data_IF_242735668230
#
_entry.id   IF_242735668230
#
_cell.length_a   1.000
_cell.length_b   1.000
_cell.length_c   1.000
_cell.angle_alpha   90.00
_cell.angle_beta   90.00
_cell.angle_gamma   90.00
#
_symmetry.space_group_name_H-M   'P 1'
#
loop_
_entity.id
_entity.type
_entity.pdbx_description
1 polymer ?
#
# COMPACT_ATOMS: atom_id res chain seq x y z
N UNK A 1 4.71 14.13 -4.97
CA UNK A 1 5.06 12.86 -6.26
C UNK A 1 4.88 13.72 -7.35
N UNK A 2 6.36 14.11 -8.23
CA UNK A 2 6.16 14.34 -9.40
C UNK A 2 5.53 12.49 -10.24
N UNK A 3 5.29 12.43 -10.28
CA UNK A 3 4.67 10.62 -11.16
C UNK A 3 5.40 11.01 -12.82
N UNK A 4 5.61 12.14 -13.32
CA UNK A 4 5.97 13.07 -14.60
C UNK A 4 7.15 12.64 -14.95
N UNK A 5 7.73 11.63 -15.75
CA UNK A 5 8.65 11.33 -16.73
C UNK A 5 9.30 9.83 -16.56
N UNK A 6 8.88 9.36 -17.73
CA UNK A 6 9.49 8.25 -18.04
C UNK A 6 9.56 6.93 -16.97
N UNK A 7 8.80 5.90 -17.52
CA UNK A 7 8.48 4.68 -17.42
C UNK A 7 9.67 3.83 -16.93
N UNK A 8 10.50 4.18 -16.60
CA UNK A 8 12.27 3.80 -16.59
C UNK A 8 12.47 3.88 -14.93
N UNK A 9 11.98 4.83 -14.33
CA UNK A 9 12.49 5.34 -12.84
C UNK A 9 11.36 4.89 -11.84
N UNK A 10 12.18 3.65 -11.65
CA UNK A 10 11.68 2.85 -10.80
C UNK A 10 11.81 3.63 -9.45
N UNK A 11 11.45 3.87 -8.14
CA UNK A 11 11.53 3.82 -6.97
C UNK A 11 13.10 4.37 -6.11
N UNK A 12 14.15 4.39 -7.11
CA UNK A 12 15.38 5.03 -6.81
C UNK A 12 15.62 6.46 -7.31
N UNK A 13 16.12 7.42 -7.31
CA UNK A 13 16.32 8.51 -7.79
C UNK A 13 17.88 8.15 -8.47
N UNK A 14 17.88 8.42 -9.41
CA UNK A 14 19.43 8.30 -10.77
C UNK A 14 20.00 7.96 -9.57
N UNK A 15 20.71 9.21 -8.80
CA UNK A 15 21.45 9.06 -7.73
C UNK A 15 21.37 8.15 -6.43
N UNK A 16 20.85 7.18 -6.52
CA UNK A 16 20.36 6.39 -5.70
C UNK A 16 20.07 6.85 -4.45
N UNK A 17 19.36 7.76 -4.74
CA UNK A 17 18.30 8.59 -3.36
C UNK A 17 17.07 7.94 -3.50
N UNK A 18 16.27 8.13 -2.13
CA UNK A 18 14.72 8.17 -1.97
C UNK A 18 14.06 9.74 -2.11
N UNK A 19 12.74 9.45 -2.71
CA UNK A 19 12.24 10.68 -3.01
C UNK A 19 11.62 11.00 -1.56
N UNK A 20 11.50 11.87 -0.66
CA UNK A 20 10.64 12.34 0.40
C UNK A 20 9.95 13.41 0.35
N UNK A 21 9.00 13.49 1.24
CA UNK A 21 8.53 14.77 1.24
C UNK A 21 8.88 16.03 1.59
N UNK A 22 8.58 17.11 1.01
CA UNK A 22 9.49 18.65 0.84
C UNK A 22 9.18 18.95 2.18
N UNK A 23 7.67 18.77 2.92
CA UNK A 23 7.38 18.98 4.27
C UNK A 23 6.07 18.24 4.97
N UNK A 24 5.89 17.98 6.18
CA UNK A 24 5.44 17.01 6.63
C UNK A 24 4.40 17.70 7.55
N UNK A 25 2.89 17.82 7.19
CA UNK A 25 2.25 17.86 7.65
C UNK A 25 2.07 18.43 9.51
N UNK A 26 2.00 19.04 10.41
CA UNK A 26 1.62 19.43 11.43
C UNK A 26 0.81 19.56 11.95
N UNK A 27 -0.34 18.41 12.27
CA UNK A 27 -1.41 18.60 13.34
C UNK A 27 -1.27 19.61 14.14
N UNK A 28 -2.54 20.28 14.60
CA UNK A 28 -2.49 20.93 16.11
C UNK A 28 -3.62 20.47 17.26
N UNK A 29 -3.32 20.69 17.86
CA UNK A 29 -4.32 20.08 19.00
C UNK A 29 -5.72 19.79 18.58
N UNK A 30 -6.30 20.58 18.21
CA UNK A 30 -7.50 20.59 17.50
C UNK A 30 -7.97 19.98 16.14
N UNK A 31 -6.84 19.64 15.48
CA UNK A 31 -6.78 18.64 14.45
C UNK A 31 -6.79 17.21 14.46
N UNK A 32 -5.89 17.19 15.53
CA UNK A 32 -5.64 15.96 16.26
C UNK A 32 -7.01 15.40 17.03
N UNK A 33 -7.85 15.80 17.61
CA UNK A 33 -8.88 16.13 18.37
C UNK A 33 -10.08 15.42 17.36
N UNK A 34 -10.22 16.12 16.51
CA UNK A 34 -11.11 15.94 15.20
C UNK A 34 -10.95 14.75 14.49
N UNK A 35 -9.72 14.07 14.06
CA UNK A 35 -9.07 13.19 13.64
C UNK A 35 -9.42 11.45 14.63
N UNK A 36 -10.29 11.61 15.63
CA UNK A 36 -10.29 11.01 17.04
C UNK A 36 -11.58 10.00 16.35
N UNK A 37 -12.29 10.67 15.85
CA UNK A 37 -13.81 10.15 15.24
C UNK A 37 -13.20 9.66 13.75
N UNK A 38 -12.88 9.55 13.17
CA UNK A 38 -13.46 9.17 11.83
C UNK A 38 -13.08 8.01 11.82
N UNK A 39 -13.31 7.55 10.49
CA UNK A 39 -13.22 5.88 10.36
C UNK A 39 -12.17 5.79 10.05
N UNK A 40 -11.85 4.15 10.01
CA UNK A 40 -9.95 4.30 8.97
C UNK A 40 -10.46 4.80 7.54
N UNK A 41 -10.69 4.63 7.15
CA UNK A 41 -10.68 4.87 5.45
C UNK A 41 -10.64 6.41 5.59
N UNK A 42 -11.60 7.02 6.31
CA UNK A 42 -11.42 8.74 6.29
C UNK A 42 -10.41 9.15 7.40
N UNK A 43 -9.85 8.62 7.56
CA UNK A 43 -8.59 9.23 8.61
C UNK A 43 -7.50 8.97 7.56
N UNK A 44 -7.07 7.71 6.73
CA UNK A 44 -6.03 7.16 5.51
C UNK A 44 -6.08 8.23 5.00
N UNK A 45 -7.34 8.88 4.45
CA UNK A 45 -7.83 9.83 3.43
C UNK A 45 -7.59 11.14 4.03
N UNK A 46 -7.40 11.60 4.78
CA UNK A 46 -6.64 12.57 5.88
C UNK A 46 -5.68 12.58 5.96
N UNK A 47 -4.63 11.86 5.84
CA UNK A 47 -3.31 11.69 6.10
C UNK A 47 -2.46 11.36 4.71
N UNK A 48 -3.32 10.55 4.11
CA UNK A 48 -2.30 10.39 2.76
C UNK A 48 -2.44 11.90 1.45
N UNK A 49 -3.96 12.31 1.33
CA UNK A 49 -3.88 13.35 0.67
C UNK A 49 -2.57 14.91 0.57
N UNK A 50 -1.96 15.57 1.72
CA UNK A 50 -1.33 15.95 1.58
C UNK A 50 -0.21 15.77 0.49
N UNK A 51 -0.24 14.24 -0.01
CA UNK A 51 1.16 13.65 -0.27
C UNK A 51 0.72 13.48 -1.28
N UNK A 52 0.04 13.27 -2.06
CA UNK A 52 -0.35 12.71 -3.16
C UNK A 52 -0.55 13.85 -4.22
N UNK A 53 -0.69 15.16 -3.97
CA UNK A 53 -1.09 16.66 -4.33
C UNK A 53 -2.01 16.31 -5.43
N UNK A 54 -1.85 16.79 -6.68
CA UNK A 54 -3.00 16.38 -8.23
C UNK A 54 -2.87 15.30 -8.96
N UNK A 55 -2.61 14.48 -8.00
CA UNK A 55 -2.62 12.90 -8.52
C UNK A 55 -4.14 12.44 -9.10
N UNK A 56 -4.72 12.71 -7.68
CA UNK A 56 -6.39 12.48 -7.71
C UNK A 56 -7.00 13.11 -6.63
N UNK A 57 -8.19 13.36 -7.47
CA UNK A 57 -9.23 14.31 -6.45
C UNK A 57 -9.28 13.26 -4.70
N UNK A 58 -10.08 14.60 -4.12
CA UNK A 58 -10.27 13.29 -2.44
C UNK A 58 -10.97 12.37 -2.47
N UNK A 59 -12.14 12.71 -3.16
CA UNK A 59 -13.00 11.70 -3.04
C UNK A 59 -12.58 10.39 -3.94
N UNK A 60 -11.42 10.67 -5.11
CA UNK A 60 -11.28 9.08 -5.56
C UNK A 60 -10.68 8.56 -4.81
N UNK A 61 -9.64 9.36 -3.45
CA UNK A 61 -8.58 8.98 -3.07
C UNK A 61 -9.31 7.83 -1.98
N UNK A 62 -11.05 8.73 -1.02
CA UNK A 62 -11.69 7.71 -0.20
C UNK A 62 -11.72 6.44 -0.85
N UNK A 63 -12.35 6.97 -1.79
CA UNK A 63 -13.16 5.66 -3.33
C UNK A 63 -11.43 4.68 -3.24
N UNK A 64 -10.65 4.71 -3.60
CA UNK A 64 -9.70 3.75 -3.69
C UNK A 64 -8.84 3.40 -2.02
N UNK A 65 -8.82 3.89 -1.24
CA UNK A 65 -8.82 3.62 -0.12
C UNK A 65 -9.93 2.43 0.72
N UNK A 66 -11.08 2.78 0.37
CA UNK A 66 -12.30 1.93 0.59
C UNK A 66 -12.10 0.65 -0.33
N UNK A 67 -12.11 0.36 -1.69
CA UNK A 67 -11.75 -0.80 -2.02
C UNK A 67 -10.42 -1.41 -2.12
N UNK A 68 -9.47 -0.47 -1.57
CA UNK A 68 -8.08 -1.23 -1.20
C UNK A 68 -8.22 -1.82 0.14
N UNK A 69 -8.87 -1.75 0.95
CA UNK A 69 -9.14 -2.65 2.45
C UNK A 69 -10.38 -3.50 2.38
N UNK A 70 -11.68 -3.33 1.55
CA UNK A 70 -12.94 -3.97 1.58
C UNK A 70 -12.79 -5.27 1.89
N UNK A 71 -11.23 -6.08 1.53
CA UNK A 71 -10.97 -7.82 1.51
C UNK A 71 -10.09 -7.76 2.94
N UNK A 72 -10.13 -6.88 3.92
CA UNK A 72 -9.82 -6.91 5.25
C UNK A 72 -10.29 -7.78 5.89
N UNK A 73 -9.56 -9.00 7.19
CA UNK A 73 -10.54 -9.47 7.86
C UNK A 73 -11.02 -9.22 8.88
N UNK A 74 -10.73 -7.53 9.03
CA UNK A 74 -11.06 -6.69 9.92
C UNK A 74 -12.06 -5.37 9.89
N UNK A 75 -12.95 -4.82 9.91
CA UNK A 75 -13.62 -3.66 9.65
C UNK A 75 -12.47 -2.42 9.89
N UNK A 76 -12.07 -2.30 10.87
CA UNK A 76 -11.32 -1.59 11.34
C UNK A 76 -10.16 -1.18 10.52
N UNK A 77 -9.55 -2.38 9.58
CA UNK A 77 -8.12 -2.40 9.08
C UNK A 77 -7.11 -3.04 9.95
N UNK A 78 -6.83 -2.20 10.77
CA UNK A 78 -5.88 -1.90 12.02
C UNK A 78 -6.93 -2.28 13.40
N UNK A 79 -6.11 -3.19 14.17
CA UNK A 79 -7.10 -3.21 15.51
C UNK A 79 -5.82 -2.94 16.82
N UNK A 80 -6.49 -2.23 17.89
CA UNK A 80 -5.78 -1.93 18.85
C UNK A 80 -6.10 -3.22 19.98
N UNK A 81 -5.59 -3.96 20.41
CA UNK A 81 -5.84 -5.20 21.59
C UNK A 81 -5.18 -4.91 22.56
N UNK A 82 -5.55 -4.91 24.27
CA UNK A 82 -4.86 -4.67 25.42
C UNK A 82 -4.71 -6.17 25.85
N UNK A 83 -3.26 -5.80 26.24
CA UNK A 83 -2.63 -6.73 27.35
C UNK A 83 -2.42 -6.57 28.24
N UNK A 84 -3.11 -6.04 29.38
CA UNK A 84 -2.86 -5.34 30.41
C UNK A 84 -2.61 -4.71 30.18
N UNK A 85 -1.23 -4.32 30.46
CA UNK A 85 -1.27 -2.66 30.64
C UNK A 85 -0.29 -2.61 29.56
N UNK A 86 -0.36 -3.33 28.28
CA UNK A 86 0.04 -2.97 26.74
C UNK A 86 -0.87 -2.64 26.08
N UNK A 87 -0.65 -2.31 25.20
CA UNK A 87 -1.39 -2.05 23.99
C UNK A 87 -0.87 -2.17 22.34
N UNK A 88 -1.13 -3.48 22.11
CA UNK A 88 -0.98 -4.11 20.98
C UNK A 88 -1.50 -4.08 19.43
N UNK A 89 -0.93 -2.87 19.06
CA UNK A 89 -1.37 -2.57 17.27
C UNK A 89 -1.67 -4.10 16.18
N UNK A 90 -2.37 -4.94 16.05
CA UNK A 90 -2.07 -5.63 15.10
C UNK A 90 -2.34 -5.22 13.62
N UNK A 91 -1.75 -5.88 12.96
CA UNK A 91 -0.89 -5.52 11.66
C UNK A 91 -0.95 -6.92 10.38
N UNK A 92 -2.10 -7.58 11.13
CA UNK A 92 -2.06 -9.17 10.37
C UNK A 92 -3.50 -9.52 9.74
N UNK A 93 -4.43 -8.10 10.05
CA UNK A 93 -5.92 -8.50 8.80
C UNK A 93 -5.95 -8.15 7.80
N UNK A 94 -5.10 -8.29 7.07
CA UNK A 94 -4.92 -8.60 5.54
C UNK A 94 -4.82 -9.93 4.92
N UNK A 95 -5.05 -9.55 3.56
CA UNK A 95 -5.27 -10.64 2.86
C UNK A 95 -4.16 -12.01 2.56
N UNK A 96 -2.94 -11.52 2.90
CA UNK A 96 -1.74 -12.42 3.31
C UNK A 96 -1.41 -12.51 4.73
N UNK A 97 -2.08 -11.91 5.22
CA UNK A 97 -2.16 -11.54 6.91
C UNK A 97 -0.41 -10.96 7.19
N UNK A 98 0.40 -10.39 6.62
CA UNK A 98 1.61 -9.42 6.66
C UNK A 98 0.73 -7.99 7.03
N UNK A 99 1.59 -7.27 7.83
CA UNK A 99 1.63 -5.62 7.59
C UNK A 99 1.79 -4.92 6.60
N UNK A 100 2.11 -5.67 5.30
CA UNK A 100 2.40 -4.98 4.30
C UNK A 100 1.42 -4.93 3.33
N UNK A 101 0.61 -5.74 3.80
CA UNK A 101 -1.18 -5.62 3.09
C UNK A 101 -1.58 -4.15 3.21
N UNK A 102 -1.09 -3.48 4.07
CA UNK A 102 -1.61 -2.01 4.20
C UNK A 102 -1.72 -1.43 3.29
N UNK A 103 0.01 -1.29 2.82
CA UNK A 103 -0.03 -0.14 1.75
C UNK A 103 0.19 -0.96 0.56
N UNK A 104 1.08 -2.21 0.49
CA UNK A 104 0.62 -2.75 -1.03
C UNK A 104 -0.76 -3.01 -1.75
N UNK A 105 -1.69 -3.07 -0.63
CA UNK A 105 -3.45 -2.53 -1.51
C UNK A 105 -3.93 -1.43 -1.94
N UNK A 106 -3.13 -0.82 -1.21
CA UNK A 106 -3.30 1.13 -1.54
C UNK A 106 -2.41 1.08 -2.78
N UNK A 107 -1.26 0.73 -2.78
CA UNK A 107 0.03 1.12 -4.23
C UNK A 107 -0.90 0.28 -5.45
N UNK A 108 -1.35 -0.73 -5.24
CA UNK A 108 -1.99 -1.54 -5.96
C UNK A 108 -2.68 -0.69 -6.73
N UNK A 109 -3.64 -0.36 -6.17
CA UNK A 109 -5.45 0.74 -6.45
C UNK A 109 -4.94 1.75 -7.21
N UNK A 110 -3.71 2.71 -6.52
CA UNK A 110 -2.90 3.62 -7.05
C UNK A 110 -2.07 3.24 -8.79
N UNK A 111 -1.64 2.19 -9.13
CA UNK A 111 -1.08 2.02 -10.46
C UNK A 111 -2.12 1.35 -10.97
N UNK A 112 -3.70 1.40 -10.64
CA UNK A 112 -4.56 0.75 -11.47
C UNK A 112 -5.41 1.48 -11.73
N UNK A 113 -5.27 3.08 -10.54
CA UNK A 113 -5.69 4.41 -10.86
C UNK A 113 -5.53 5.61 -12.00
N UNK A 114 -3.48 4.84 -11.94
CA UNK A 114 -2.89 5.75 -13.07
C UNK A 114 -3.03 4.95 -14.44
N UNK A 115 -3.32 3.69 -14.07
CA UNK A 115 -3.33 3.08 -15.82
C UNK A 115 -4.62 2.65 -16.15
N UNK A 116 -5.47 3.32 -15.85
CA UNK A 116 -6.76 3.74 -16.34
C UNK A 116 -6.73 4.81 -17.50
N UNK A 117 -5.82 5.63 -16.83
CA UNK A 117 -5.89 6.85 -17.81
C UNK A 117 -4.76 6.97 -18.79
N UNK A 118 -4.24 6.52 -18.68
CA UNK A 118 -2.73 5.75 -19.88
C UNK A 118 -2.96 4.64 -19.99
N UNK A 119 -2.94 4.57 -21.45
CA UNK A 119 -3.17 2.55 -22.05
C UNK A 119 -1.54 2.20 -22.17
N UNK A 120 -1.14 2.50 -21.31
CA UNK A 120 0.31 2.04 -20.75
C UNK A 120 0.62 0.66 -20.38
N UNK A 121 1.19 -0.05 -20.43
CA UNK A 121 1.51 -1.51 -19.45
C UNK A 121 2.90 -1.18 -18.43
N UNK A 122 2.43 -1.53 -17.72
CA UNK A 122 3.42 -1.77 -16.39
C UNK A 122 3.89 -2.99 -16.23
N UNK A 123 5.29 -3.66 -15.82
CA UNK A 123 5.59 -4.55 -15.74
C UNK A 123 7.08 -3.95 -13.74
N UNK A 124 5.97 -4.96 -12.99
CA UNK A 124 7.00 -4.59 -11.46
C UNK A 124 7.43 -5.72 -11.16
N UNK A 125 8.86 -5.63 -11.01
CA UNK A 125 9.55 -6.66 -10.20
C UNK A 125 10.13 -6.47 -8.87
N UNK A 126 9.44 -6.98 -8.18
CA UNK A 126 9.41 -7.48 -6.50
C UNK A 126 10.65 -8.44 -6.59
N UNK A 127 11.81 -7.91 -5.69
CA UNK A 127 13.05 -8.66 -5.48
C UNK A 127 12.43 -8.64 -4.01
N UNK A 128 12.42 -10.27 -3.17
CA UNK A 128 11.51 -10.22 -2.15
C UNK A 128 12.07 -11.64 -1.28
N UNK A 129 12.40 -12.20 0.10
CA UNK A 129 12.38 -12.93 0.38
C UNK A 129 11.33 -13.88 1.47
N UNK A 130 10.21 -13.06 1.14
CA UNK A 130 8.87 -13.60 2.12
C UNK A 130 7.59 -12.62 1.65
N UNK A 131 7.10 -11.91 2.71
CA UNK A 131 6.12 -11.76 3.08
C UNK A 131 6.05 -10.24 1.67
N UNK A 132 6.66 -9.57 1.47
CA UNK A 132 6.74 -8.21 0.33
C UNK A 132 5.59 -8.93 -0.87
N UNK A 133 6.70 -10.48 -0.93
CA UNK A 133 6.26 -10.84 -2.51
C UNK A 133 4.60 -11.49 -2.72
N UNK A 134 4.30 -12.39 -1.27
CA UNK A 134 3.02 -12.32 -1.01
C UNK A 134 1.77 -11.16 -1.25
N UNK A 135 2.33 -10.01 -0.64
CA UNK A 135 1.22 -8.78 -0.41
C UNK A 135 1.60 -8.27 -1.69
N UNK A 136 2.29 -8.15 -2.55
CA UNK A 136 2.65 -7.56 -3.99
C UNK A 136 2.29 -8.64 -4.82
N UNK A 137 1.77 -9.78 -4.93
CA UNK A 137 0.99 -10.20 -5.95
C UNK A 137 -0.41 -10.26 -5.61
N UNK A 138 -0.31 -10.56 -4.11
CA UNK A 138 -2.29 -10.11 -3.71
C UNK A 138 -2.35 -8.78 -4.63
N UNK A 139 -2.14 -7.62 -4.23
CA UNK A 139 -2.38 -7.13 -4.25
C UNK A 139 -2.51 -5.84 -5.89
N UNK A 140 -1.50 -7.03 -6.81
CA UNK A 140 -1.35 -6.68 -7.91
C UNK A 140 -2.01 -7.73 -9.16
N UNK A 141 -2.37 -8.94 -8.56
CA UNK A 141 -3.01 -9.61 -9.18
C UNK A 141 -4.47 -9.26 -10.20
N UNK A 142 -4.36 -9.91 -11.54
CA UNK A 142 -5.64 -9.33 -12.05
C UNK A 142 -5.91 -7.99 -12.23
N UNK A 143 -4.79 -7.53 -12.26
CA UNK A 143 -5.31 -5.86 -12.72
C UNK A 143 -4.58 -5.55 -14.29
N UNK A 144 -5.94 -4.64 -14.73
CA UNK A 144 -5.05 -4.34 -16.22
C UNK A 144 -4.14 -4.20 -16.14
N UNK A 145 -3.47 -4.07 -17.74
CA UNK A 145 -2.15 -3.58 -17.68
C UNK A 145 -0.93 -3.19 -16.95
N UNK A 146 -0.79 -4.33 -15.93
CA UNK A 146 -0.07 -4.38 -14.77
C UNK A 146 0.96 -6.10 -14.74
N UNK A 147 1.97 -6.10 -15.44
CA UNK A 147 2.70 -7.78 -14.99
C UNK A 147 3.08 -7.65 -13.53
N UNK A 148 3.27 -8.50 -12.86
CA UNK A 148 4.12 -8.79 -11.79
C UNK A 148 5.21 -9.60 -11.67
N UNK A 149 6.80 -9.59 -11.13
CA UNK A 149 7.56 -10.44 -11.67
C UNK A 149 8.20 -10.77 -10.28
N UNK A 150 7.96 -11.66 -9.55
CA UNK A 150 8.47 -11.92 -7.91
C UNK A 150 9.90 -12.83 -8.37
N UNK A 151 11.29 -12.18 -7.94
CA UNK A 151 12.54 -12.20 -7.56
C UNK A 151 12.39 -12.95 -6.35
N UNK A 152 12.88 -14.47 -6.09
CA UNK A 152 13.26 -14.77 -4.49
C UNK A 152 14.12 -15.41 -4.52
N UNK A 153 15.03 -15.75 -3.07
CA UNK A 153 16.28 -16.71 -3.30
C UNK A 153 16.00 -18.49 -3.30
N UNK A 154 16.62 -18.88 -4.44
CA UNK A 154 16.37 -20.54 -4.32
C UNK A 154 16.30 -21.53 -2.97
N UNK A 155 15.17 -22.53 -2.64
CA UNK A 155 15.56 -22.73 -1.46
C UNK A 155 15.72 -22.05 -0.06
N UNK A 156 15.92 -20.75 0.11
CA UNK A 156 15.80 -20.17 1.05
C UNK A 156 14.97 -18.86 1.71
N UNK A 157 13.57 -19.94 1.28
CA UNK A 157 12.36 -18.99 2.10
C UNK A 157 11.82 -20.12 2.57
N UNK A 158 10.93 -19.61 3.38
CA UNK A 158 9.97 -20.98 4.29
C UNK A 158 8.95 -21.59 3.19
N UNK A 159 8.62 -22.98 3.40
CA UNK A 159 7.40 -23.38 2.36
C UNK A 159 6.24 -22.81 2.55
N UNK A 160 5.69 -22.33 3.85
CA UNK A 160 4.59 -21.41 3.66
C UNK A 160 4.95 -19.93 2.66
N UNK A 161 5.94 -19.28 3.25
CA UNK A 161 5.85 -17.88 1.62
C UNK A 161 6.14 -18.55 0.43
N UNK A 162 6.21 -19.42 0.10
CA UNK A 162 6.95 -20.06 -1.13
C UNK A 162 5.42 -20.09 -1.90
N UNK A 163 4.61 -21.03 -0.92
CA UNK A 163 3.69 -21.26 -1.40
C UNK A 163 2.50 -20.17 -1.49
N UNK A 164 2.20 -18.79 0.03
CA UNK A 164 2.03 -18.29 -0.38
C UNK A 164 2.26 -16.87 -1.78
N UNK A 165 2.88 -17.08 -2.65
CA UNK A 165 3.65 -16.71 -3.26
C UNK A 165 3.02 -17.57 -5.34
N UNK A 166 3.12 -18.82 -4.61
CA UNK A 166 2.69 -19.45 -6.24
C UNK A 166 1.55 -20.40 -6.53
N UNK A 167 0.92 -19.75 -5.39
CA UNK A 167 -0.85 -20.48 -5.44
C UNK A 167 -1.88 -19.64 -6.01
N UNK A 168 -1.91 -18.33 -7.20
CA UNK A 168 -2.43 -17.57 -7.42
C UNK A 168 -2.99 -17.94 -9.11
#
# INVERSE_FOLDING_TARGET
LHLSRGLGDVYKRQDGGLFVPKSIKQFQKEELDNLKNLSYNDLAAEIIYPFIGDFMSKDDLISTISKSYSNFRSDDVVKISNLGNLKVLELFHGPTLAFKDIAMQLIGNFYQYHLARDEKKINIIVATSGDTGAAAIDALKGKSNLNVFVLHPNNKISPVQRRLMTIH
#
